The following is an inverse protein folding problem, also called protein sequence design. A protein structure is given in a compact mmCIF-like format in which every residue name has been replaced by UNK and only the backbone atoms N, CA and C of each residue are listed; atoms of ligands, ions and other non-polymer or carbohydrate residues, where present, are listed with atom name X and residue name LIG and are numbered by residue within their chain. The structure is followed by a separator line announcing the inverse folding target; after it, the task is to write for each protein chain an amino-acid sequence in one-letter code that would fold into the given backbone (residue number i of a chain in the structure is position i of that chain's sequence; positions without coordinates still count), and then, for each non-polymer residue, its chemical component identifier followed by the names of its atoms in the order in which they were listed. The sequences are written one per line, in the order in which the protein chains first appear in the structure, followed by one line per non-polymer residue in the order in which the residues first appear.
data_IF_088048325695
#
_entry.id   IF_088048325695
#
_cell.length_a   1.000
_cell.length_b   1.000
_cell.length_c   1.000
_cell.angle_alpha   90.00
_cell.angle_beta   90.00
_cell.angle_gamma   90.00
#
_symmetry.space_group_name_H-M   'P 1'
#
loop_
_entity.id
_entity.type
_entity.pdbx_description
1 polymer ?
#
# COMPACT_ATOMS: atom_id res chain seq x y z
N UNK A 1 50.64 -44.97 4.70
CA UNK A 1 50.61 -43.19 4.84
C UNK A 1 49.56 -42.18 5.17
N UNK A 2 49.78 -41.70 6.48
CA UNK A 2 48.18 -41.37 6.41
C UNK A 2 48.59 -39.93 6.34
N UNK A 3 47.74 -39.15 4.99
CA UNK A 3 47.62 -37.97 4.92
C UNK A 3 47.50 -37.14 5.98
N UNK A 4 48.10 -35.65 6.56
CA UNK A 4 47.49 -35.02 7.41
C UNK A 4 46.83 -33.87 7.05
N UNK A 5 45.59 -33.99 6.73
CA UNK A 5 45.00 -32.17 6.24
C UNK A 5 45.47 -31.55 7.43
N UNK A 6 45.75 -30.24 6.83
CA UNK A 6 45.77 -29.12 7.45
C UNK A 6 44.91 -28.36 7.42
N UNK A 7 43.60 -27.93 8.96
CA UNK A 7 42.53 -27.67 9.18
C UNK A 7 43.13 -26.26 9.37
N UNK A 8 42.92 -25.36 8.18
CA UNK A 8 42.76 -23.92 8.60
C UNK A 8 41.66 -23.00 9.57
N UNK A 9 42.03 -23.13 10.38
CA UNK A 9 40.79 -21.87 11.28
C UNK A 9 41.17 -20.38 10.72
N UNK A 10 39.95 -20.24 11.34
CA UNK A 10 39.30 -19.06 10.87
C UNK A 10 39.94 -17.60 11.88
N UNK A 11 40.61 -16.91 11.29
CA UNK A 11 40.72 -15.68 12.18
C UNK A 11 39.66 -14.76 12.28
N UNK A 12 40.26 -14.07 13.85
CA UNK A 12 38.85 -12.80 13.84
C UNK A 12 39.13 -11.84 13.28
N UNK A 13 40.74 -11.35 12.84
CA UNK A 13 40.63 -10.61 11.51
C UNK A 13 39.98 -10.81 10.25
N UNK A 14 39.84 -11.41 10.09
CA UNK A 14 39.09 -11.71 8.41
C UNK A 14 38.01 -11.93 8.60
N UNK A 15 37.19 -11.93 9.98
CA UNK A 15 35.69 -11.42 10.62
C UNK A 15 35.55 -10.58 10.67
N UNK A 16 36.24 -9.64 10.80
CA UNK A 16 36.56 -8.07 11.13
C UNK A 16 36.69 -7.45 10.05
N UNK A 17 37.56 -7.81 9.00
CA UNK A 17 37.62 -6.89 8.12
C UNK A 17 36.39 -7.37 7.39
N UNK A 18 35.76 -8.35 7.21
CA UNK A 18 34.36 -8.32 6.25
C UNK A 18 33.13 -7.68 6.83
N UNK A 19 32.92 -7.82 8.05
CA UNK A 19 32.06 -6.81 9.27
C UNK A 19 32.52 -5.44 8.71
N UNK A 20 33.38 -4.86 8.47
CA UNK A 20 33.80 -3.67 8.47
C UNK A 20 33.27 -2.81 6.92
N UNK A 21 33.43 -4.11 6.00
CA UNK A 21 33.03 -3.90 4.57
C UNK A 21 31.81 -3.76 4.41
N UNK A 22 30.67 -4.71 4.83
CA UNK A 22 29.21 -4.91 5.09
C UNK A 22 28.84 -3.40 5.54
N UNK A 23 29.26 -2.77 6.57
CA UNK A 23 28.67 -1.50 7.47
C UNK A 23 29.33 -0.07 6.51
N UNK A 24 30.25 -0.52 5.52
CA UNK A 24 30.29 0.50 4.74
C UNK A 24 29.20 0.52 3.49
N UNK A 25 28.99 -0.60 3.03
CA UNK A 25 27.98 -1.04 1.88
C UNK A 25 26.66 -0.60 2.85
N UNK A 26 26.14 -1.03 3.53
CA UNK A 26 24.64 -0.61 4.36
C UNK A 26 24.98 1.01 4.51
N UNK A 27 25.75 1.59 4.96
CA UNK A 27 25.59 3.25 4.95
C UNK A 27 25.55 3.95 4.05
N UNK A 28 25.74 3.34 3.22
CA UNK A 28 24.92 3.80 1.39
C UNK A 28 23.83 3.68 1.23
N UNK A 29 23.72 2.37 1.16
CA UNK A 29 22.55 1.59 0.79
C UNK A 29 21.14 1.71 1.11
N UNK A 30 21.50 1.79 2.97
CA UNK A 30 20.06 2.44 3.29
C UNK A 30 19.72 3.60 3.26
N UNK A 31 20.16 4.31 3.25
CA UNK A 31 19.04 5.70 2.71
C UNK A 31 18.63 5.68 1.63
N UNK A 32 19.47 4.93 0.53
CA UNK A 32 18.94 4.94 -0.89
C UNK A 32 17.12 4.01 -0.87
N UNK A 33 17.30 2.49 -0.15
CA UNK A 33 16.51 1.52 0.02
C UNK A 33 15.13 2.45 0.14
N UNK A 34 15.97 3.25 1.67
CA UNK A 34 14.24 3.88 2.02
C UNK A 34 13.34 4.78 0.94
N UNK A 35 14.48 6.06 0.40
CA UNK A 35 13.88 6.50 -0.65
C UNK A 35 13.19 5.54 -1.87
N UNK A 36 13.48 4.59 -2.23
CA UNK A 36 13.22 3.91 -3.70
C UNK A 36 11.81 3.05 -2.74
N UNK A 37 11.57 2.87 -1.30
CA UNK A 37 10.66 2.22 -0.77
C UNK A 37 9.43 3.38 -0.80
N UNK A 38 10.20 4.74 -0.90
CA UNK A 38 9.03 5.52 -0.53
C UNK A 38 8.17 5.82 -1.83
N UNK A 39 9.48 6.11 -2.68
CA UNK A 39 8.44 6.32 -4.45
C UNK A 39 7.85 5.04 -5.02
N UNK A 40 8.39 3.70 -4.31
CA UNK A 40 7.27 3.04 -4.74
C UNK A 40 5.77 2.77 -3.78
N UNK A 41 5.70 3.28 -3.29
CA UNK A 41 4.37 3.50 -2.25
C UNK A 41 3.72 4.54 -3.16
N UNK A 42 4.27 5.87 -3.70
CA UNK A 42 3.80 6.94 -4.16
C UNK A 42 3.33 6.32 -5.87
N UNK A 43 4.31 5.54 -6.61
CA UNK A 43 3.85 5.09 -7.55
C UNK A 43 2.87 3.77 -7.21
N UNK A 44 2.46 2.98 -6.42
CA UNK A 44 1.40 2.22 -6.29
C UNK A 44 0.34 2.83 -6.08
N UNK A 45 -0.20 4.38 -5.06
CA UNK A 45 -1.19 4.97 -4.91
C UNK A 45 -1.19 6.07 -5.79
N UNK A 46 -0.62 6.48 -6.99
CA UNK A 46 -0.54 6.78 -8.12
C UNK A 46 -1.82 6.40 -9.49
N UNK A 47 -0.94 4.73 -9.03
CA UNK A 47 -1.55 3.36 -10.26
C UNK A 47 -3.28 3.63 -9.33
N UNK A 48 -3.44 3.29 -8.26
CA UNK A 48 -4.69 3.02 -7.54
C UNK A 48 -5.52 4.12 -7.90
N UNK A 49 -5.41 5.36 -7.56
CA UNK A 49 -6.15 6.41 -7.95
C UNK A 49 -6.73 7.02 -9.44
N UNK A 50 -5.75 6.35 -10.48
CA UNK A 50 -5.88 5.98 -11.97
C UNK A 50 -7.15 5.16 -12.17
N UNK A 51 -7.08 3.43 -11.62
CA UNK A 51 -7.77 2.89 -11.25
C UNK A 51 -9.15 3.10 -10.93
N UNK A 52 -9.09 4.09 -9.68
CA UNK A 52 -10.24 4.68 -9.21
C UNK A 52 -11.21 5.84 -10.55
N UNK A 53 -10.48 6.65 -10.86
CA UNK A 53 -10.65 7.88 -11.58
C UNK A 53 -11.31 7.22 -12.90
N UNK A 54 -10.42 5.76 -13.63
CA UNK A 54 -11.44 5.30 -14.74
C UNK A 54 -12.70 4.20 -13.98
N UNK A 55 -12.68 4.01 -12.94
CA UNK A 55 -13.95 3.17 -12.76
C UNK A 55 -15.06 4.41 -12.32
N UNK A 56 -14.68 5.50 -11.62
CA UNK A 56 -16.12 6.55 -11.77
C UNK A 56 -16.25 6.86 -13.17
N UNK A 57 -14.98 6.83 -14.11
CA UNK A 57 -15.61 7.42 -15.16
C UNK A 57 -16.68 6.76 -15.82
N UNK A 58 -16.13 5.30 -16.08
CA UNK A 58 -16.75 4.21 -16.32
C UNK A 58 -18.22 4.12 -15.89
N UNK A 59 -18.54 4.24 -14.64
CA UNK A 59 -19.57 4.30 -13.79
C UNK A 59 -20.68 5.36 -14.51
N UNK A 60 -19.98 6.58 -14.36
CA UNK A 60 -20.66 8.09 -15.00
C UNK A 60 -21.44 7.41 -16.54
N UNK A 61 -20.78 6.62 -17.10
CA UNK A 61 -20.97 6.36 -18.73
C UNK A 61 -22.17 5.73 -18.70
N UNK A 62 -22.52 4.60 -17.76
CA UNK A 62 -23.21 3.58 -17.70
C UNK A 62 -24.81 4.45 -17.16
N UNK A 63 -24.44 5.15 -16.08
CA UNK A 63 -25.85 5.81 -15.40
C UNK A 63 -26.39 6.92 -15.30
N UNK A 64 -26.00 7.61 -16.92
CA UNK A 64 -26.50 8.76 -17.39
C UNK A 64 -25.48 10.25 -16.73
N UNK A 65 -24.64 9.95 -16.35
CA UNK A 65 -23.76 11.02 -15.57
C UNK A 65 -23.87 11.43 -14.13
N UNK A 66 -24.31 10.30 -12.93
CA UNK A 66 -24.46 10.23 -12.30
C UNK A 66 -23.38 10.21 -11.44
N UNK A 67 -22.54 11.05 -10.36
CA UNK A 67 -21.45 10.87 -9.94
C UNK A 67 -21.40 9.23 -8.65
N UNK A 68 -20.73 8.22 -8.66
CA UNK A 68 -21.03 7.20 -7.60
C UNK A 68 -20.87 7.64 -6.15
N UNK A 69 -20.49 8.92 -5.70
CA UNK A 69 -19.94 9.55 -4.62
C UNK A 69 -21.41 10.55 -4.35
N UNK A 70 -22.02 10.08 -3.03
CA UNK A 70 -23.17 11.46 -3.65
C UNK A 70 -22.78 12.79 -3.02
N UNK A 71 -23.25 13.69 -4.13
CA UNK A 71 -22.82 15.08 -3.51
C UNK A 71 -23.87 15.33 -2.86
N UNK A 72 -23.92 15.46 -1.58
CA UNK A 72 -24.84 16.06 -0.46
C UNK A 72 -25.45 15.21 0.31
N UNK A 73 -25.65 15.74 1.97
CA UNK A 73 -26.46 14.96 2.77
C UNK A 73 -27.55 14.41 2.30
N UNK A 74 -27.81 13.33 1.47
CA UNK A 74 -29.31 12.54 1.09
C UNK A 74 -29.24 11.12 0.85
N UNK A 75 -30.18 10.59 1.29
CA UNK A 75 -30.09 8.99 1.08
C UNK A 75 -30.30 8.35 -0.16
N UNK A 76 -28.96 8.07 -0.77
CA UNK A 76 -29.36 7.21 -1.95
C UNK A 76 -29.55 5.53 -1.61
N UNK A 77 -31.18 5.57 -2.22
CA UNK A 77 -31.62 4.33 -2.19
C UNK A 77 -31.64 3.32 -1.23
N UNK A 78 -32.37 4.21 -0.24
CA UNK A 78 -32.94 3.56 1.45
C UNK A 78 -32.10 2.72 2.50
N UNK A 79 -30.53 3.50 2.00
CA UNK A 79 -29.70 2.77 2.65
C UNK A 79 -29.01 3.50 3.75
N UNK A 80 -29.75 3.55 4.94
CA UNK A 80 -29.44 3.81 6.47
C UNK A 80 -27.91 3.52 7.41
N UNK A 81 -27.46 4.67 7.01
CA UNK A 81 -25.72 4.75 7.44
C UNK A 81 -24.70 3.98 6.88
N UNK A 82 -24.34 4.73 5.91
CA UNK A 82 -22.68 4.00 5.38
C UNK A 82 -22.18 5.52 5.31
N UNK A 83 -20.98 5.27 5.95
CA UNK A 83 -20.27 6.58 6.12
C UNK A 83 -19.38 7.21 4.99
N UNK A 84 -18.86 7.92 4.39
CA UNK A 84 -18.77 9.11 3.39
C UNK A 84 -17.62 8.82 2.75
N UNK A 85 -17.04 7.46 2.84
CA UNK A 85 -15.83 6.72 2.23
C UNK A 85 -16.48 5.30 1.88
N UNK A 86 -17.15 4.89 2.10
CA UNK A 86 -18.21 3.43 1.67
C UNK A 86 -18.97 3.56 0.76
N UNK A 87 -19.40 4.49 0.69
CA UNK A 87 -21.02 4.77 -0.18
C UNK A 87 -20.19 4.76 -1.53
N UNK A 88 -18.91 5.42 -2.09
CA UNK A 88 -18.30 5.39 -3.24
C UNK A 88 -17.85 4.06 -4.01
N UNK A 89 -17.17 3.17 -2.96
CA UNK A 89 -16.97 2.33 -3.19
C UNK A 89 -17.91 0.70 -3.53
N UNK A 90 -19.01 0.85 -3.20
CA UNK A 90 -20.51 -0.15 -2.82
C UNK A 90 -20.70 -0.03 -4.42
N UNK A 91 -20.75 1.23 -5.29
CA UNK A 91 -21.31 1.36 -6.11
C UNK A 91 -20.98 1.22 -7.29
N UNK A 92 -19.33 0.96 -7.10
CA UNK A 92 -18.16 0.53 -7.87
C UNK A 92 -18.11 -0.88 -8.26
N UNK A 93 -18.89 -1.86 -7.48
CA UNK A 93 -19.01 -3.18 -6.75
C UNK A 93 -19.90 -4.10 -7.24
N UNK A 94 -21.31 -3.41 -7.15
CA UNK A 94 -22.44 -4.20 -7.41
C UNK A 94 -23.58 -3.26 -8.21
N UNK A 95 -24.31 -3.80 -8.98
CA UNK A 95 -24.52 -4.78 -9.90
C UNK A 95 -23.62 -5.41 -11.18
N UNK A 96 -22.54 -3.76 -11.23
CA UNK A 96 -22.09 -4.17 -12.45
C UNK A 96 -20.29 -3.97 -11.97
N UNK A 97 -19.24 -4.68 -11.72
CA UNK A 97 -17.67 -4.28 -11.02
C UNK A 97 -16.98 -3.36 -11.98
N UNK A 98 -16.66 -2.29 -11.69
CA UNK A 98 -15.93 -1.30 -12.16
C UNK A 98 -14.91 -1.22 -11.50
N UNK A 99 -14.63 -1.82 -10.31
CA UNK A 99 -13.64 -2.14 -9.64
C UNK A 99 -13.71 -3.97 -8.97
N UNK A 100 -11.80 -4.42 -9.28
CA UNK A 100 -12.09 -5.81 -8.61
C UNK A 100 -11.86 -5.80 -7.37
N UNK A 101 -10.96 -5.05 -6.36
CA UNK A 101 -11.08 -4.80 -5.00
C UNK A 101 -10.97 -3.15 -4.68
N UNK A 102 -11.05 -2.58 -3.38
CA UNK A 102 -10.91 -1.18 -3.00
C UNK A 102 -9.63 -1.06 -2.83
N UNK A 103 -8.80 -0.65 -3.15
CA UNK A 103 -7.05 -0.06 -3.33
C UNK A 103 -7.13 0.73 -1.90
N UNK A 104 -6.25 0.02 -0.64
CA UNK A 104 -6.00 0.26 0.09
C UNK A 104 -4.86 1.08 0.34
N UNK A 105 -5.34 2.49 0.62
CA UNK A 105 -3.97 3.35 0.92
C UNK A 105 -2.94 3.35 1.70
N UNK A 106 -1.74 3.11 0.91
CA UNK A 106 -0.30 2.98 1.00
C UNK A 106 0.04 3.77 2.78
N UNK A 107 -0.37 5.01 2.58
CA UNK A 107 -0.11 5.81 3.61
C UNK A 107 -1.30 5.95 5.09
N UNK A 108 -2.29 5.27 4.92
CA UNK A 108 -3.71 5.15 6.44
C UNK A 108 -2.69 4.80 7.05
N UNK A 109 -1.72 4.30 7.24
CA UNK A 109 -1.09 3.92 9.00
C UNK A 109 -0.89 5.00 9.33
N UNK A 110 -0.57 6.31 8.96
CA UNK A 110 0.15 7.28 9.95
C UNK A 110 -1.08 8.17 10.52
N UNK A 111 -2.40 7.67 10.02
CA UNK A 111 -3.52 8.45 10.27
C UNK A 111 -4.44 7.94 11.60
N UNK A 112 -4.20 6.20 12.16
CA UNK A 112 -4.83 5.59 12.65
C UNK A 112 -4.53 5.58 14.78
N UNK A 113 -3.29 6.39 14.62
CA UNK A 113 -2.81 6.52 15.98
C UNK A 113 -3.53 7.82 16.96
N UNK A 114 -3.99 8.33 16.04
CA UNK A 114 -4.67 9.45 16.97
C UNK A 114 -6.39 9.26 17.49
N UNK A 115 -6.76 8.29 16.25
CA UNK A 115 -8.43 8.08 16.36
C UNK A 115 -9.01 6.61 15.92
N UNK A 116 -9.07 6.10 16.89
CA UNK A 116 -9.47 4.38 17.11
C UNK A 116 -10.84 4.67 16.93
N UNK A 117 -11.34 4.78 15.73
CA UNK A 117 -13.04 4.81 15.63
C UNK A 117 -13.63 4.15 14.51
N UNK A 118 -12.70 3.81 13.25
CA UNK A 118 -13.37 3.42 12.03
C UNK A 118 -13.65 1.93 12.02
N UNK A 119 -13.30 0.97 12.76
CA UNK A 119 -13.08 -0.07 12.46
C UNK A 119 -13.88 -0.85 13.04
N UNK A 120 -14.80 -0.40 13.61
CA UNK A 120 -15.84 -0.83 14.39
C UNK A 120 -17.57 -0.79 14.06
N UNK A 121 -17.76 -0.32 12.83
CA UNK A 121 -18.59 -0.09 11.94
C UNK A 121 -19.00 -1.21 10.70
N UNK A 122 -18.89 -2.36 10.95
CA UNK A 122 -18.97 -3.88 10.10
C UNK A 122 -19.57 -4.95 10.89
#
# INVERSE_FOLDING_TARGET
MKNRSLKRGFTLIELLIVIAIILILIAIALPNFLEAQIRARIAKAQSEMKTLATATVSYRLDWNNVDPVGSGPGPVGGVERISWWGFASYALTTPVAYLTSIPVDPFSEYLWEENHSFRDIV
#
